data_IF_577211264601
#
_entry.id   IF_577211264601
#
_cell.length_a   1.000
_cell.length_b   1.000
_cell.length_c   1.000
_cell.angle_alpha   90.00
_cell.angle_beta   90.00
_cell.angle_gamma   90.00
#
_symmetry.space_group_name_H-M   'P 1'
#
loop_
_entity.id
_entity.type
_entity.pdbx_description
1 polymer ?
#
# COMPACT_ATOMS: atom_id res chain seq x y z
N UNK A 1 -31.24 -3.41 -6.39
CA UNK A 1 -31.35 -2.94 -4.72
C UNK A 1 -30.07 -2.89 -3.74
N UNK A 2 -29.83 -3.66 -4.52
CA UNK A 2 -27.99 -4.82 -4.15
C UNK A 2 -26.70 -3.63 -4.01
N UNK A 3 -26.82 -2.95 -5.18
CA UNK A 3 -25.65 -2.00 -5.53
C UNK A 3 -25.82 -0.20 -4.76
N UNK A 4 -27.47 -0.48 -4.33
CA UNK A 4 -27.76 0.76 -3.49
C UNK A 4 -27.66 0.74 -2.10
N UNK A 5 -27.76 -0.91 -1.82
CA UNK A 5 -27.43 -0.98 -0.15
C UNK A 5 -25.71 -0.72 -0.20
N UNK A 6 -25.02 -1.56 -1.00
CA UNK A 6 -23.98 -1.56 -1.09
C UNK A 6 -23.05 -0.03 -1.34
N UNK A 7 -24.02 1.01 -2.10
CA UNK A 7 -23.29 2.37 -2.19
C UNK A 7 -24.12 3.62 -1.21
N UNK A 8 -24.98 2.59 -0.13
CA UNK A 8 -25.31 3.41 1.24
C UNK A 8 -23.72 3.01 1.84
N UNK A 9 -23.31 1.72 2.68
CA UNK A 9 -22.53 1.27 2.95
C UNK A 9 -21.47 2.34 2.70
N UNK A 10 -20.75 2.20 1.89
CA UNK A 10 -19.69 3.34 0.74
C UNK A 10 -19.96 4.34 1.01
N UNK A 11 -21.08 4.95 1.12
CA UNK A 11 -21.24 6.41 2.23
C UNK A 11 -21.17 6.43 3.51
N UNK A 12 -22.02 5.38 4.11
CA UNK A 12 -21.35 5.30 5.77
C UNK A 12 -20.13 5.35 6.05
N UNK A 13 -19.64 4.72 4.75
CA UNK A 13 -17.75 4.12 5.29
C UNK A 13 -16.97 5.75 5.09
N UNK A 14 -17.00 5.99 3.86
CA UNK A 14 -16.63 7.37 3.55
C UNK A 14 -17.15 8.55 4.46
N UNK A 15 -18.37 8.62 4.98
CA UNK A 15 -18.89 9.55 5.97
C UNK A 15 -18.21 9.39 7.69
N UNK A 16 -18.15 7.95 8.15
CA UNK A 16 -17.48 7.80 8.72
C UNK A 16 -15.86 7.94 8.92
N UNK A 17 -14.78 7.24 7.58
CA UNK A 17 -13.82 7.71 7.64
C UNK A 17 -13.40 9.35 7.52
N UNK A 18 -14.49 10.14 7.13
CA UNK A 18 -14.62 11.67 7.40
C UNK A 18 -14.79 12.18 8.61
N UNK A 19 -15.47 11.76 9.25
CA UNK A 19 -15.29 12.12 11.03
C UNK A 19 -14.94 11.31 11.91
N UNK A 20 -13.97 10.05 11.67
CA UNK A 20 -12.90 9.54 12.38
C UNK A 20 -11.75 9.98 12.20
N UNK A 21 -11.59 10.66 11.16
CA UNK A 21 -9.99 11.42 10.76
C UNK A 21 -9.92 12.34 12.04
N UNK A 22 -11.36 13.08 11.41
CA UNK A 22 -11.55 14.44 12.50
C UNK A 22 -11.69 13.87 13.91
N UNK A 23 -11.79 12.85 14.36
CA UNK A 23 -11.96 12.56 15.72
C UNK A 23 -10.72 11.98 16.87
N UNK A 24 -10.25 11.43 15.46
CA UNK A 24 -8.60 10.83 15.98
C UNK A 24 -7.44 12.23 16.76
N UNK A 25 -7.85 13.35 15.71
CA UNK A 25 -7.14 14.11 15.84
C UNK A 25 -7.57 14.85 17.01
N UNK A 26 -8.44 14.78 17.94
CA UNK A 26 -8.93 16.16 18.93
C UNK A 26 -8.51 15.25 19.98
N UNK A 27 -8.22 13.54 19.99
CA UNK A 27 -7.57 12.88 21.15
C UNK A 27 -5.66 12.74 21.65
N UNK A 28 -5.28 13.26 20.71
CA UNK A 28 -4.13 12.74 20.60
C UNK A 28 -3.27 13.87 21.45
N UNK A 29 -3.44 14.87 22.49
CA UNK A 29 -2.98 15.85 22.78
C UNK A 29 -2.31 14.89 24.74
N UNK A 30 -1.11 15.13 24.92
CA UNK A 30 -0.40 15.27 26.13
C UNK A 30 -0.37 17.07 26.16
N UNK A 31 -0.99 17.34 27.60
CA UNK A 31 -0.89 18.90 27.39
C UNK A 31 0.29 19.13 28.42
N UNK A 32 1.43 19.62 27.18
CA UNK A 32 2.44 20.58 27.79
C UNK A 32 2.72 22.15 27.66
N UNK A 33 2.97 22.67 28.81
CA UNK A 33 3.01 23.94 29.11
C UNK A 33 3.92 24.65 27.76
N UNK A 34 3.69 25.99 27.58
CA UNK A 34 4.81 26.95 26.92
C UNK A 34 6.15 27.01 27.31
N UNK A 35 7.24 26.46 26.06
CA UNK A 35 8.55 26.90 26.36
C UNK A 35 9.08 28.15 25.76
N UNK A 36 10.18 28.86 25.89
CA UNK A 36 10.00 30.32 25.99
C UNK A 36 10.35 30.51 24.47
N UNK A 37 10.40 31.52 23.73
CA UNK A 37 10.81 32.41 22.66
C UNK A 37 12.16 32.71 22.77
N UNK A 38 12.94 32.38 21.38
CA UNK A 38 14.11 33.16 20.82
C UNK A 38 13.62 34.21 20.55
N UNK A 39 14.10 35.60 20.36
CA UNK A 39 15.04 36.70 19.95
C UNK A 39 14.96 36.70 18.15
N UNK A 40 14.89 38.21 17.95
CA UNK A 40 14.97 39.16 16.55
C UNK A 40 16.39 38.72 16.26
N UNK A 41 16.60 38.50 15.04
CA UNK A 41 17.87 39.42 14.74
C UNK A 41 17.53 39.93 12.93
N UNK A 42 17.82 41.03 12.92
CA UNK A 42 17.03 42.12 11.88
C UNK A 42 17.80 41.88 10.80
N UNK A 43 17.36 42.24 9.48
CA UNK A 43 17.80 42.55 8.00
C UNK A 43 19.10 43.03 7.79
N UNK A 44 19.44 42.39 6.47
CA UNK A 44 20.04 43.55 5.56
C UNK A 44 19.81 43.19 4.12
N UNK A 45 19.20 44.07 3.55
CA UNK A 45 19.07 43.98 1.79
C UNK A 45 19.87 44.83 1.25
N UNK A 46 19.98 44.32 0.18
CA UNK A 46 20.83 45.30 -1.15
C UNK A 46 22.07 44.87 -1.96
N UNK A 47 21.86 45.46 -3.28
CA UNK A 47 22.77 45.77 -3.83
C UNK A 47 23.88 45.22 -4.66
N UNK A 48 23.72 44.77 -5.80
CA UNK A 48 23.74 45.53 -7.02
C UNK A 48 23.78 44.88 -8.56
N UNK A 49 23.29 45.67 -9.17
CA UNK A 49 22.90 45.79 -10.83
C UNK A 49 23.97 45.48 -11.87
N UNK A 50 23.99 44.97 -12.78
CA UNK A 50 24.28 45.39 -14.07
C UNK A 50 25.35 44.89 -14.91
N UNK A 51 24.84 44.89 -16.28
CA UNK A 51 25.25 44.51 -17.44
C UNK A 51 26.57 43.40 -18.22
N UNK A 52 26.07 42.75 -19.49
CA UNK A 52 26.85 42.40 -20.40
C UNK A 52 27.79 42.60 -20.45
N UNK A 53 28.42 40.83 -21.09
CA UNK A 53 29.40 40.58 -21.94
C UNK A 53 29.14 39.11 -22.50
N UNK A 54 29.76 38.89 -23.57
CA UNK A 54 29.38 37.43 -24.37
C UNK A 54 30.54 36.62 -23.87
N UNK A 55 30.02 34.96 -23.91
CA UNK A 55 30.85 33.81 -24.60
C UNK A 55 30.70 32.79 -23.13
N UNK A 56 29.59 32.24 -23.57
CA UNK A 56 29.25 30.44 -22.32
C UNK A 56 29.69 29.79 -23.46
N UNK A 57 30.34 28.84 -23.65
CA UNK A 57 30.41 27.72 -24.81
C UNK A 57 29.84 26.31 -24.16
N UNK A 58 28.80 25.75 -24.02
CA UNK A 58 27.78 24.47 -23.84
C UNK A 58 26.78 24.39 -24.58
N UNK A 59 26.75 24.11 -25.64
CA UNK A 59 26.17 22.54 -26.03
C UNK A 59 26.58 21.74 -26.62
N UNK A 60 26.19 20.62 -26.30
CA UNK A 60 26.16 19.20 -26.55
C UNK A 60 26.69 17.80 -25.89
N UNK A 61 25.77 17.53 -25.19
CA UNK A 61 25.50 16.20 -24.83
C UNK A 61 24.10 15.03 -25.19
N UNK A 62 24.39 13.60 -25.13
CA UNK A 62 23.15 13.39 -26.04
C UNK A 62 22.22 12.78 -25.00
N UNK A 63 21.30 12.04 -25.46
CA UNK A 63 19.79 11.26 -24.27
C UNK A 63 20.28 10.67 -23.51
N UNK A 64 19.53 10.36 -22.47
CA UNK A 64 19.89 9.85 -20.86
C UNK A 64 19.85 7.76 -21.13
N UNK A 65 21.41 7.34 -21.60
CA UNK A 65 21.84 6.31 -20.92
C UNK A 65 22.09 6.18 -19.76
N UNK A 66 23.42 7.40 -19.46
CA UNK A 66 24.42 7.73 -18.28
C UNK A 66 23.58 7.61 -17.12
N UNK A 67 22.65 8.31 -16.55
CA UNK A 67 21.52 7.87 -15.56
C UNK A 67 21.16 6.95 -14.84
N UNK A 68 21.20 5.82 -15.51
CA UNK A 68 20.83 4.71 -15.30
C UNK A 68 21.45 3.76 -14.72
N UNK A 69 23.04 4.27 -15.16
CA UNK A 69 24.76 3.74 -14.87
C UNK A 69 25.23 4.24 -13.83
N UNK A 70 25.24 5.93 -13.39
CA UNK A 70 25.34 6.33 -12.47
C UNK A 70 24.51 5.79 -11.41
N UNK A 71 22.93 5.50 -11.39
CA UNK A 71 22.30 5.10 -10.15
C UNK A 71 22.98 3.76 -9.88
N UNK A 72 23.27 3.05 -10.87
CA UNK A 72 23.33 1.48 -10.66
C UNK A 72 24.95 1.82 -9.88
N UNK A 73 25.70 2.70 -10.42
CA UNK A 73 26.95 3.03 -9.72
C UNK A 73 27.18 3.73 -7.96
N UNK A 74 26.08 3.90 -7.79
CA UNK A 74 25.55 4.51 -6.79
C UNK A 74 25.27 3.88 -5.74
N UNK A 75 24.49 2.63 -6.48
CA UNK A 75 23.44 1.65 -4.96
C UNK A 75 25.12 0.59 -5.08
N UNK A 76 25.69 0.67 -5.85
CA UNK A 76 27.31 -0.22 -6.13
C UNK A 76 28.01 0.31 -4.78
N UNK A 77 27.91 1.87 -4.43
CA UNK A 77 28.85 2.42 -3.83
C UNK A 77 28.29 2.43 -2.36
N UNK A 78 27.09 2.83 -2.16
CA UNK A 78 26.49 2.45 -1.12
C UNK A 78 26.08 1.20 -0.36
N UNK A 79 26.53 -0.09 -1.06
CA UNK A 79 26.46 -1.34 -0.63
C UNK A 79 27.89 -1.58 -0.49
N UNK A 80 28.40 -1.07 -0.94
CA UNK A 80 30.21 -1.14 -0.21
C UNK A 80 30.29 -0.85 0.80
N UNK A 81 30.01 0.96 0.65
CA UNK A 81 29.87 1.75 2.12
C UNK A 81 29.28 0.79 3.48
N UNK A 82 27.87 0.21 3.50
CA UNK A 82 27.55 -0.72 3.75
C UNK A 82 28.21 -1.93 4.19
N UNK A 83 29.09 -2.51 3.58
CA UNK A 83 30.31 -4.05 3.29
C UNK A 83 31.56 -2.92 4.56
N UNK A 84 32.06 -1.69 4.10
CA UNK A 84 32.89 -1.26 5.35
C UNK A 84 32.66 -0.90 6.66
N UNK A 85 31.73 -0.61 6.99
CA UNK A 85 31.00 0.02 7.90
C UNK A 85 30.68 -0.94 9.13
N UNK A 86 30.91 -2.03 8.57
CA UNK A 86 30.01 -3.65 9.35
C UNK A 86 31.34 -4.07 9.81
N UNK A 87 32.38 -3.55 10.02
CA UNK A 87 34.05 -3.76 11.00
C UNK A 87 34.19 -3.93 12.05
N UNK A 88 33.33 -3.36 12.54
CA UNK A 88 33.46 -3.31 14.67
C UNK A 88 32.92 -4.73 15.05
N UNK A 89 33.85 -4.64 15.89
CA UNK A 89 33.82 -6.56 16.85
C UNK A 89 32.77 -7.25 17.43
N UNK A 90 33.31 -7.98 17.56
CA UNK A 90 32.36 -9.28 18.41
C UNK A 90 31.35 -9.66 17.76
N UNK A 91 31.28 -10.94 16.84
CA UNK A 91 30.63 -12.33 16.74
C UNK A 91 31.20 -12.89 15.91
N UNK A 92 32.21 -14.18 16.69
CA UNK A 92 32.55 -15.64 16.28
C UNK A 92 32.42 -15.78 14.77
N UNK A 93 33.56 -15.78 14.59
CA UNK A 93 34.44 -16.20 13.00
C UNK A 93 33.58 -17.56 12.47
N UNK A 94 32.45 -17.40 11.73
CA UNK A 94 32.39 -18.31 10.62
C UNK A 94 31.91 -17.46 8.86
N UNK A 95 32.93 -17.46 8.41
CA UNK A 95 32.46 -16.97 6.76
C UNK A 95 31.34 -17.27 6.11
N UNK A 96 30.82 -18.28 6.36
CA UNK A 96 29.71 -18.86 5.76
C UNK A 96 28.49 -18.03 6.62
N UNK A 97 28.79 -17.59 8.25
CA UNK A 97 27.61 -16.92 8.69
C UNK A 97 27.66 -15.00 7.97
N UNK A 98 28.82 -14.83 8.10
CA UNK A 98 28.56 -13.79 7.43
C UNK A 98 28.19 -14.00 5.98
N UNK A 99 28.25 -14.64 4.74
CA UNK A 99 28.02 -14.54 3.45
C UNK A 99 26.70 -14.78 3.79
N UNK A 100 26.40 -15.87 5.01
CA UNK A 100 24.20 -15.90 5.03
C UNK A 100 24.16 -14.55 5.40
N UNK A 101 24.82 -13.68 5.93
CA UNK A 101 24.39 -11.88 6.35
C UNK A 101 24.17 -11.46 4.96
N UNK A 102 24.93 -11.08 4.17
CA UNK A 102 24.90 -10.96 3.23
C UNK A 102 23.96 -11.16 2.12
N UNK A 103 23.97 -12.88 2.20
CA UNK A 103 22.58 -12.91 1.24
C UNK A 103 21.00 -12.19 1.53
N UNK A 104 21.02 -12.12 2.84
CA UNK A 104 19.90 -11.80 3.58
C UNK A 104 19.32 -10.36 3.31
N UNK A 105 20.33 -9.38 3.49
CA UNK A 105 20.76 -7.93 3.21
C UNK A 105 20.48 -8.01 2.05
N UNK A 106 21.24 -8.70 0.55
CA UNK A 106 20.72 -8.63 -0.74
C UNK A 106 19.14 -9.21 -1.16
N UNK A 107 18.43 -9.88 -0.14
CA UNK A 107 17.30 -10.81 -0.74
C UNK A 107 16.23 -9.28 -0.07
N UNK A 108 16.68 -8.93 0.88
CA UNK A 108 15.80 -7.40 1.28
C UNK A 108 15.64 -6.37 0.90
N UNK A 109 16.72 -6.13 -0.30
CA UNK A 109 17.00 -5.32 -1.34
C UNK A 109 16.01 -5.33 -2.45
N UNK A 110 16.55 -6.92 -3.50
CA UNK A 110 16.46 -7.37 -4.29
C UNK A 110 16.32 -9.21 -3.97
N UNK A 111 14.67 -9.55 -3.85
CA UNK A 111 14.85 -10.67 -3.47
C UNK A 111 15.35 -11.88 -4.16
N UNK A 112 15.58 -11.63 -6.30
CA UNK A 112 15.96 -12.33 -6.95
C UNK A 112 17.17 -12.75 -6.41
N UNK A 113 18.14 -11.26 -6.76
CA UNK A 113 19.23 -11.59 -6.68
C UNK A 113 19.83 -11.55 -5.09
N UNK A 114 19.16 -11.90 -4.18
CA UNK A 114 19.28 -12.63 -2.98
C UNK A 114 19.50 -13.87 -2.95
N UNK A 115 18.26 -14.57 -3.54
CA UNK A 115 18.55 -15.82 -4.19
C UNK A 115 19.08 -16.53 -4.60
N UNK A 116 19.67 -15.91 -5.57
CA UNK A 116 20.78 -15.57 -6.81
C UNK A 116 21.95 -15.96 -6.00
N UNK A 117 22.60 -14.62 -5.38
CA UNK A 117 23.70 -15.00 -4.16
C UNK A 117 23.86 -15.87 -3.38
N UNK A 118 22.71 -16.19 -3.09
CA UNK A 118 22.91 -17.41 -2.11
C UNK A 118 22.82 -18.99 -2.15
N UNK A 119 22.77 -19.12 -3.49
CA UNK A 119 22.62 -20.46 -4.17
C UNK A 119 24.10 -20.31 -4.88
N UNK A 120 24.56 -18.76 -5.27
CA UNK A 120 26.31 -18.89 -5.64
C UNK A 120 27.29 -19.90 -4.86
N UNK A 121 26.69 -19.34 -3.66
CA UNK A 121 27.74 -19.43 -2.82
C UNK A 121 27.44 -20.64 -1.69
N UNK A 122 26.62 -21.49 -2.52
CA UNK A 122 26.27 -22.40 -1.96
C UNK A 122 25.82 -22.75 -0.35
N UNK A 123 24.68 -21.80 -0.16
CA UNK A 123 24.47 -21.50 0.87
C UNK A 123 22.71 -21.79 1.38
N UNK A 124 22.02 -21.86 -0.17
CA UNK A 124 21.10 -22.48 -0.17
C UNK A 124 20.89 -22.98 -1.84
N UNK A 125 20.10 -24.14 -1.79
CA UNK A 125 20.14 -25.22 -2.97
C UNK A 125 19.03 -24.50 -3.92
N UNK A 126 19.26 -24.94 -5.35
CA UNK A 126 18.47 -24.39 -6.16
C UNK A 126 17.34 -25.01 -6.51
N UNK A 127 16.17 -25.37 -5.29
CA UNK A 127 14.90 -26.19 -5.19
C UNK A 127 13.69 -25.36 -4.89
N UNK A 128 12.61 -25.45 -5.18
CA UNK A 128 11.56 -24.99 -4.38
C UNK A 128 11.54 -25.22 -3.26
N UNK A 129 11.31 -26.47 -2.79
CA UNK A 129 11.41 -26.99 -1.09
C UNK A 129 12.48 -26.23 -0.43
N UNK A 130 13.71 -26.28 -1.31
CA UNK A 130 15.15 -25.66 0.15
C UNK A 130 14.95 -23.88 -0.20
N UNK A 131 14.13 -23.39 -1.07
CA UNK A 131 13.95 -21.92 -1.13
C UNK A 131 12.62 -21.74 -0.11
N UNK A 132 11.98 -22.37 -0.20
CA UNK A 132 10.28 -22.64 0.51
C UNK A 132 10.61 -22.16 2.16
N UNK A 133 11.43 -23.39 2.07
CA UNK A 133 11.66 -23.69 3.68
C UNK A 133 12.45 -22.40 4.42
N UNK A 134 13.50 -21.88 3.41
CA UNK A 134 14.42 -20.59 3.91
C UNK A 134 13.41 -19.33 4.56
N UNK A 135 12.48 -18.91 2.93
CA UNK A 135 11.55 -18.19 3.12
C UNK A 135 10.67 -18.48 4.28
N UNK A 136 9.86 -19.88 4.77
CA UNK A 136 9.25 -19.70 5.75
C UNK A 136 10.00 -19.52 7.25
N UNK A 137 11.19 -19.86 7.00
CA UNK A 137 12.13 -19.54 8.76
C UNK A 137 12.01 -18.08 8.79
N UNK A 138 12.67 -17.27 7.47
CA UNK A 138 12.37 -15.65 8.31
C UNK A 138 13.10 -15.04 8.57
N UNK A 139 14.04 -15.64 9.22
CA UNK A 139 14.96 -14.98 10.15
C UNK A 139 16.04 -14.45 9.65
N UNK A 140 15.85 -12.92 9.64
CA UNK A 140 16.38 -11.45 9.07
C UNK A 140 16.12 -11.37 7.82
N UNK A 141 14.66 -12.00 7.60
CA UNK A 141 14.52 -11.26 6.27
C UNK A 141 13.40 -10.20 6.21
N UNK A 142 13.28 -9.78 4.87
CA UNK A 142 12.14 -8.08 5.15
C UNK A 142 10.80 -9.36 4.57
N UNK A 143 9.52 -9.36 5.49
CA UNK A 143 8.76 -9.80 5.02
C UNK A 143 7.79 -9.37 3.65
N UNK A 144 8.40 -8.50 3.71
CA UNK A 144 7.29 -7.64 2.24
C UNK A 144 8.39 -8.42 1.44
N UNK A 145 9.37 -8.13 1.23
CA UNK A 145 10.40 -9.08 0.15
C UNK A 145 9.95 -10.19 -0.14
N UNK A 146 9.52 -11.29 0.81
CA UNK A 146 8.76 -12.49 0.73
C UNK A 146 7.78 -12.47 0.03
N UNK A 147 6.94 -12.02 0.05
CA UNK A 147 5.51 -11.27 -0.53
C UNK A 147 5.64 -11.13 -1.71
N UNK A 148 6.79 -10.28 -2.29
CA UNK A 148 6.96 -10.09 -3.56
C UNK A 148 7.19 -11.37 -4.47
N UNK A 149 8.56 -11.75 -3.95
CA UNK A 149 9.02 -12.64 -4.38
C UNK A 149 8.23 -14.33 -4.22
N UNK A 150 7.23 -14.36 -3.58
CA UNK A 150 6.33 -15.27 -3.96
C UNK A 150 4.75 -14.76 -4.54
N UNK A 151 4.78 -13.95 -4.67
CA UNK A 151 3.73 -13.46 -5.50
C UNK A 151 4.17 -13.36 -6.88
N UNK A 152 5.85 -13.29 -7.27
CA UNK A 152 5.91 -13.54 -9.17
C UNK A 152 5.24 -14.61 -9.53
N UNK A 153 4.71 -14.07 -10.96
CA UNK A 153 4.13 -15.37 -12.13
C UNK A 153 4.95 -16.16 -12.29
N UNK A 154 6.22 -16.27 -12.53
CA UNK A 154 7.09 -17.15 -13.13
C UNK A 154 7.40 -18.76 -12.59
N UNK A 155 7.11 -19.47 -13.49
CA UNK A 155 6.81 -20.83 -13.13
C UNK A 155 7.56 -21.38 -11.70
N UNK A 156 9.14 -20.97 -11.51
CA UNK A 156 9.50 -21.46 -10.29
C UNK A 156 9.00 -20.95 -9.07
N UNK A 157 8.96 -19.26 -9.31
CA UNK A 157 8.27 -18.67 -8.17
C UNK A 157 6.78 -19.44 -7.67
N UNK A 158 5.95 -19.77 -8.50
CA UNK A 158 4.57 -20.48 -8.59
C UNK A 158 5.06 -21.81 -7.69
N UNK A 159 6.29 -22.62 -8.15
CA UNK A 159 6.48 -23.46 -7.30
C UNK A 159 6.90 -23.76 -6.19
N UNK A 160 7.48 -22.29 -5.75
CA UNK A 160 8.17 -22.08 -3.90
C UNK A 160 6.66 -21.47 -3.55
N UNK A 161 6.05 -21.07 -4.07
CA UNK A 161 4.70 -20.63 -3.33
C UNK A 161 3.86 -21.54 -3.02
N UNK A 162 3.71 -23.31 -3.81
CA UNK A 162 2.99 -24.24 -3.46
C UNK A 162 3.62 -24.98 -2.83
N UNK A 163 5.33 -25.01 -2.56
CA UNK A 163 5.86 -25.80 -1.63
C UNK A 163 6.04 -24.72 -0.05
N UNK A 164 5.91 -23.47 -0.11
CA UNK A 164 5.89 -22.05 0.92
C UNK A 164 4.68 -22.80 1.41
N UNK A 165 3.44 -22.74 1.07
CA UNK A 165 1.98 -23.06 1.68
C UNK A 165 1.85 -24.59 2.37
N UNK A 166 2.41 -25.25 1.56
CA UNK A 166 2.64 -26.88 1.95
C UNK A 166 3.21 -26.92 3.39
N UNK A 167 4.30 -25.57 3.76
CA UNK A 167 5.51 -25.71 5.07
C UNK A 167 3.92 -25.37 6.20
N UNK A 168 2.58 -24.76 5.71
CA UNK A 168 1.90 -24.52 6.67
C UNK A 168 0.69 -25.53 6.96
N UNK A 169 0.82 -25.76 8.62
CA UNK A 169 0.09 -26.70 8.92
C UNK A 169 -1.67 -25.63 9.34
N UNK A 170 -2.76 -26.36 8.49
CA UNK A 170 -3.93 -25.88 8.80
C UNK A 170 -5.01 -26.53 9.34
N UNK A 171 -4.42 -28.43 9.77
CA UNK A 171 -4.91 -29.24 10.09
C UNK A 171 -6.04 -28.55 11.63
N UNK A 172 -7.04 -29.12 11.74
CA UNK A 172 -7.98 -28.39 13.13
C UNK A 172 -8.11 -27.21 13.40
N UNK A 173 -7.62 -25.99 12.44
CA UNK A 173 -7.98 -24.82 12.90
C UNK A 173 -8.87 -24.59 11.86
N UNK A 174 -9.73 -22.77 12.12
CA UNK A 174 -11.01 -22.37 11.84
C UNK A 174 -10.38 -21.23 10.74
N UNK A 175 -10.78 -21.33 9.60
CA UNK A 175 -10.28 -20.29 8.61
C UNK A 175 -9.52 -18.54 8.79
N UNK A 176 -10.27 -18.42 10.14
CA UNK A 176 -9.65 -17.48 10.53
C UNK A 176 -7.87 -17.79 11.47
N UNK A 177 -7.82 -19.16 12.10
CA UNK A 177 -6.43 -19.40 13.16
C UNK A 177 -5.45 -19.42 11.57
N UNK A 178 -6.10 -20.19 10.31
CA UNK A 178 -5.10 -20.72 9.19
C UNK A 178 -4.59 -19.12 8.68
N UNK A 179 -5.52 -18.16 8.35
CA UNK A 179 -5.62 -16.72 8.09
C UNK A 179 -4.56 -16.47 8.83
N UNK A 180 -4.44 -16.24 10.11
CA UNK A 180 -3.81 -15.53 11.47
C UNK A 180 -2.18 -16.68 10.79
N UNK A 181 -2.08 -17.28 10.71
CA UNK A 181 -0.53 -18.34 10.59
C UNK A 181 -0.01 -17.93 9.32
N UNK A 182 -0.49 -17.73 8.16
CA UNK A 182 -0.53 -17.57 7.08
C UNK A 182 -0.16 -15.97 7.19
N UNK A 183 -0.68 -15.41 6.63
CA UNK A 183 0.04 -13.45 7.34
C UNK A 183 0.96 -13.54 8.02
N UNK A 184 1.02 -14.56 9.22
CA UNK A 184 2.33 -13.86 9.85
C UNK A 184 3.07 -14.27 9.24
N UNK A 185 3.54 -15.12 8.29
CA UNK A 185 4.58 -15.30 7.44
C UNK A 185 5.62 -14.95 6.69
N UNK A 186 4.45 -14.03 6.11
CA UNK A 186 5.15 -12.74 4.72
C UNK A 186 3.87 -11.57 5.14
N UNK A 187 4.08 -10.50 4.27
CA UNK A 187 3.12 -9.38 3.91
C UNK A 187 2.45 -9.50 2.59
N UNK A 188 1.32 -9.18 2.06
CA UNK A 188 0.36 -9.47 0.86
C UNK A 188 1.16 -8.57 0.64
N UNK A 189 1.61 -8.96 -0.86
CA UNK A 189 1.66 -7.87 -1.98
C UNK A 189 0.57 -6.75 -2.56
N UNK A 190 1.35 -5.60 -3.25
CA UNK A 190 0.40 -4.95 -3.35
C UNK A 190 -0.50 -4.76 -4.99
N UNK A 191 -0.17 -5.70 -5.53
CA UNK A 191 -0.85 -6.00 -6.78
C UNK A 191 -1.94 -7.10 -6.54
N UNK A 192 -3.23 -7.00 -7.22
CA UNK A 192 -4.18 -7.49 -6.94
C UNK A 192 -3.98 -9.26 -7.90
N UNK A 193 -3.27 -9.32 -9.04
CA UNK A 193 -3.07 -10.37 -9.69
C UNK A 193 -1.85 -11.26 -8.42
N UNK A 194 -0.97 -11.03 -7.46
CA UNK A 194 -0.30 -11.59 -6.79
C UNK A 194 -1.06 -11.47 -5.52
N UNK A 195 -2.09 -10.71 -4.93
CA UNK A 195 -2.88 -11.36 -3.98
C UNK A 195 -3.75 -12.67 -4.53
N UNK A 196 -4.16 -12.77 -5.80
CA UNK A 196 -5.48 -13.41 -6.07
C UNK A 196 -4.06 -14.81 -6.05
N UNK A 197 -3.02 -14.61 -6.49
CA UNK A 197 -2.27 -16.45 -6.35
C UNK A 197 -1.75 -16.91 -5.39
N UNK A 198 -1.21 -15.84 -3.69
CA UNK A 198 -1.28 -16.46 -3.15
C UNK A 198 -2.55 -16.49 -2.22
N UNK A 199 -3.72 -15.79 -2.22
CA UNK A 199 -4.85 -16.61 -1.38
C UNK A 199 -5.34 -17.45 -2.17
N UNK A 200 -5.41 -17.79 -3.59
CA UNK A 200 -5.76 -19.39 -4.32
C UNK A 200 -5.32 -20.59 -3.52
N UNK A 201 -3.54 -20.25 -3.60
CA UNK A 201 -2.81 -21.22 -2.57
C UNK A 201 -3.43 -21.90 -1.60
N UNK A 202 -3.35 -20.36 -0.91
CA UNK A 202 -3.90 -20.50 0.49
C UNK A 202 -5.14 -21.41 0.49
N UNK A 203 -6.24 -20.78 -0.26
CA UNK A 203 -7.41 -21.47 -0.48
C UNK A 203 -7.70 -23.06 -0.53
N UNK A 204 -6.77 -23.53 -1.66
CA UNK A 204 -6.37 -24.86 -1.90
C UNK A 204 -5.93 -25.28 -0.83
N UNK A 205 -4.70 -25.09 -0.31
CA UNK A 205 -4.20 -25.84 1.49
C UNK A 205 -5.36 -25.95 2.15
N UNK A 206 -6.04 -25.14 2.37
CA UNK A 206 -6.62 -25.39 3.70
C UNK A 206 -8.12 -25.91 3.33
N UNK A 207 -8.79 -26.10 2.40
CA UNK A 207 -9.64 -27.15 2.22
C UNK A 207 -8.76 -28.60 1.87
N UNK A 208 -7.76 -28.86 1.42
CA UNK A 208 -7.38 -29.91 1.19
C UNK A 208 -7.04 -30.81 2.84
N UNK A 209 -6.76 -29.59 3.58
CA UNK A 209 -6.57 -30.06 4.91
C UNK A 209 -8.13 -30.24 5.93
N UNK A 210 -8.41 -29.71 5.75
CA UNK A 210 -10.17 -29.40 6.17
C UNK A 210 -11.25 -29.60 5.19
N UNK A 211 -11.47 -30.83 4.29
CA UNK A 211 -11.95 -31.12 3.81
C UNK A 211 -13.93 -31.29 3.74
N UNK A 212 -13.83 -31.07 4.90
CA UNK A 212 -15.94 -31.33 5.34
C UNK A 212 -15.96 -29.41 5.85
N UNK A 213 -15.63 -28.77 5.63
CA UNK A 213 -15.71 -26.96 6.04
C UNK A 213 -16.10 -26.42 4.59
N UNK A 214 -15.80 -26.47 3.85
CA UNK A 214 -16.03 -26.29 2.44
C UNK A 214 -16.18 -26.96 1.11
N UNK A 215 -17.42 -26.86 0.51
CA UNK A 215 -17.50 -27.84 -0.78
C UNK A 215 -16.49 -27.13 -1.78
N UNK A 216 -16.02 -26.25 -2.25
CA UNK A 216 -15.20 -25.53 -3.04
C UNK A 216 -14.05 -24.59 -2.24
N UNK A 217 -12.75 -24.51 -3.33
CA UNK A 217 -11.32 -23.86 -2.61
C UNK A 217 -11.89 -22.01 -2.68
N UNK A 218 -13.21 -21.85 -4.12
CA UNK A 218 -13.62 -20.89 -4.37
C UNK A 218 -14.49 -20.32 -3.17
N UNK A 219 -15.18 -21.25 -2.14
CA UNK A 219 -15.91 -20.77 -1.06
C UNK A 219 -14.93 -19.89 -0.03
N UNK A 220 -13.45 -21.02 0.25
CA UNK A 220 -12.83 -20.84 1.38
C UNK A 220 -11.63 -19.11 0.74
N UNK A 221 -11.36 -19.24 -0.75
CA UNK A 221 -11.21 -18.15 -0.98
C UNK A 221 -12.03 -16.49 -0.98
N UNK A 222 -13.41 -16.41 -1.35
CA UNK A 222 -14.52 -15.67 -1.15
C UNK A 222 -14.30 -15.16 0.48
N UNK A 223 -14.14 -16.00 1.30
CA UNK A 223 -14.86 -15.85 2.52
C UNK A 223 -13.54 -15.18 3.19
N UNK A 224 -12.45 -15.67 3.03
CA UNK A 224 -11.02 -15.52 3.51
C UNK A 224 -10.94 -13.96 3.62
N UNK A 225 -11.56 -12.93 1.86
CA UNK A 225 -11.21 -11.75 1.97
C UNK A 225 -12.41 -11.49 2.30
N UNK A 226 -13.89 -12.00 2.67
CA UNK A 226 -14.91 -11.02 3.42
C UNK A 226 -13.84 -10.94 5.40
N UNK A 227 -13.44 -11.80 5.93
CA UNK A 227 -12.86 -12.11 7.20
C UNK A 227 -11.88 -10.48 7.14
N UNK A 228 -11.03 -10.79 6.18
CA UNK A 228 -10.50 -9.68 5.88
C UNK A 228 -10.98 -8.62 6.22
N UNK A 229 -11.69 -8.00 5.58
CA UNK A 229 -12.82 -6.95 5.20
C UNK A 229 -13.50 -6.49 6.83
N UNK A 230 -13.97 -7.68 7.23
CA UNK A 230 -14.61 -7.65 8.40
C UNK A 230 -13.70 -7.17 9.65
N UNK A 231 -12.14 -7.63 9.23
CA UNK A 231 -11.09 -6.91 10.19
C UNK A 231 -10.74 -5.56 10.38
N UNK A 232 -11.02 -5.26 9.19
CA UNK A 232 -10.73 -3.35 9.12
C UNK A 232 -12.19 -2.88 9.26
N UNK A 233 -13.87 -3.27 9.25
CA UNK A 233 -15.12 -3.05 9.46
C UNK A 233 -14.86 -3.07 10.88
N UNK A 234 -14.39 -4.02 12.53
CA UNK A 234 -14.48 -4.10 13.43
C UNK A 234 -12.98 -3.32 14.02
N UNK A 235 -12.28 -3.00 13.16
CA UNK A 235 -11.19 -2.71 14.30
C UNK A 235 -10.56 -1.60 13.62
N UNK A 236 -10.29 -1.49 12.37
CA UNK A 236 -10.08 0.46 11.98
C UNK A 236 -11.35 0.71 12.44
N UNK A 237 -10.49 2.01 13.48
CA UNK A 237 -11.98 2.64 14.29
C UNK A 237 -12.10 3.67 13.56
N UNK A 238 -12.19 4.11 12.01
CA UNK A 238 -12.55 5.02 11.21
C UNK A 238 -13.74 4.55 10.93
N UNK A 239 -13.92 2.99 11.22
CA UNK A 239 -15.42 2.87 10.64
C UNK A 239 -16.22 2.99 11.90
N UNK A 240 -17.33 3.95 11.35
CA UNK A 240 -18.22 4.38 12.46
C UNK A 240 -18.95 3.47 13.07
N UNK A 241 -19.44 2.45 11.69
CA UNK A 241 -20.82 1.85 11.37
C UNK A 241 -19.95 0.16 11.69
N UNK A 242 -19.70 -0.47 13.14
CA UNK A 242 -19.40 -1.58 12.84
C UNK A 242 -20.20 -2.53 12.48
N UNK A 243 -19.69 -3.10 11.42
CA UNK A 243 -20.37 -4.18 11.11
C UNK A 243 -20.89 -5.47 12.11
N UNK A 244 -21.89 -5.87 12.19
CA UNK A 244 -23.03 -6.44 13.47
C UNK A 244 -22.37 -8.20 12.70
N UNK A 245 -22.86 -9.15 13.87
CA UNK A 245 -22.75 -10.60 13.39
C UNK A 245 -23.68 -10.72 12.45
N UNK A 246 -24.96 -10.60 12.29
CA UNK A 246 -26.17 -10.92 11.89
C UNK A 246 -25.65 -10.33 10.52
N UNK A 247 -25.11 -8.76 9.75
CA UNK A 247 -24.82 -8.18 8.63
C UNK A 247 -23.95 -9.41 7.88
N UNK A 248 -22.86 -9.79 8.96
CA UNK A 248 -21.47 -10.45 8.14
C UNK A 248 -22.25 -11.89 8.00
N UNK A 249 -23.09 -12.53 8.28
CA UNK A 249 -24.06 -13.83 8.25
C UNK A 249 -24.74 -13.54 7.03
N UNK A 250 -25.75 -12.22 6.89
CA UNK A 250 -26.58 -11.88 6.19
C UNK A 250 -25.61 -11.63 4.39
N UNK A 251 -24.54 -10.96 4.97
CA UNK A 251 -23.77 -10.73 3.49
C UNK A 251 -23.29 -12.04 2.70
N UNK A 252 -22.68 -13.15 3.48
CA UNK A 252 -21.91 -14.16 3.17
C UNK A 252 -23.01 -15.22 2.55
N UNK A 253 -24.58 -14.80 2.63
CA UNK A 253 -25.25 -16.05 2.33
C UNK A 253 -25.30 -16.25 0.86
N UNK A 254 -25.26 -17.59 0.35
CA UNK A 254 -25.16 -18.24 -1.17
C UNK A 254 -23.73 -18.02 -1.18
N UNK A 255 -22.69 -18.35 -0.27
CA UNK A 255 -21.23 -18.37 -0.77
C UNK A 255 -20.72 -19.80 -0.94
N UNK A 256 -21.57 -20.59 -0.50
CA UNK A 256 -20.73 -22.04 -1.08
C UNK A 256 -21.95 -22.42 -2.03
N UNK A 257 -21.38 -22.08 -3.34
CA UNK A 257 -22.33 -22.63 -4.44
C UNK A 257 -23.94 -22.29 -4.24
N UNK A 258 -24.64 -21.49 -4.08
CA UNK A 258 -25.87 -21.15 -3.35
C UNK A 258 -26.38 -21.52 -2.07
N UNK A 259 -25.50 -22.28 -1.81
CA UNK A 259 -25.89 -22.61 -0.25
C UNK A 259 -25.23 -21.45 0.89
N UNK A 260 -25.98 -21.47 2.15
CA UNK A 260 -25.60 -20.92 3.13
C UNK A 260 -24.30 -21.93 3.21
N UNK A 261 -23.34 -21.26 4.42
CA UNK A 261 -22.79 -21.69 5.44
C UNK A 261 -23.28 -21.60 7.13
N UNK A 262 -23.18 -22.98 7.52
CA UNK A 262 -23.22 -23.11 8.89
C UNK A 262 -23.02 -21.51 9.67
N UNK A 263 -24.10 -21.57 10.43
CA UNK A 263 -24.18 -19.92 11.27
C UNK A 263 -23.29 -20.18 12.04
N UNK A 264 -23.13 -20.91 13.07
CA UNK A 264 -22.11 -21.48 14.03
C UNK A 264 -20.54 -20.92 13.75
N UNK A 265 -20.51 -21.19 12.40
CA UNK A 265 -19.35 -21.16 11.53
C UNK A 265 -18.93 -19.82 11.19
N UNK A 266 -19.66 -19.13 10.94
CA UNK A 266 -19.84 -18.02 10.69
C UNK A 266 -19.86 -17.14 11.97
N UNK A 267 -20.24 -17.39 13.12
CA UNK A 267 -20.14 -16.32 14.47
C UNK A 267 -19.09 -16.96 14.61
N UNK A 268 -18.47 -18.07 14.78
CA UNK A 268 -17.04 -18.16 15.35
C UNK A 268 -15.68 -17.71 14.28
N UNK A 269 -15.90 -17.46 13.35
CA UNK A 269 -15.32 -16.57 12.49
C UNK A 269 -15.88 -15.01 12.91
N UNK A 270 -16.15 -14.78 12.87
CA UNK A 270 -16.72 -13.29 13.52
C UNK A 270 -16.57 -13.12 15.01
N UNK A 271 -16.44 -13.58 16.26
CA UNK A 271 -16.26 -13.42 17.07
C UNK A 271 -14.73 -13.82 17.19
N UNK A 272 -14.12 -14.48 16.40
CA UNK A 272 -12.55 -14.72 16.20
C UNK A 272 -11.78 -13.43 16.27
N UNK A 273 -12.34 -12.81 15.12
CA UNK A 273 -12.01 -11.35 14.33
C UNK A 273 -12.14 -10.18 15.78
N UNK A 274 -13.42 -10.18 16.03
CA UNK A 274 -13.83 -8.89 17.18
C UNK A 274 -12.85 -9.12 18.10
N UNK A 275 -12.76 -10.51 18.73
CA UNK A 275 -11.80 -10.61 19.87
C UNK A 275 -10.32 -10.33 19.62
N UNK A 276 -9.87 -10.38 18.38
CA UNK A 276 -8.11 -10.00 18.31
C UNK A 276 -7.93 -9.39 17.17
N UNK A 277 -7.38 -8.39 16.42
CA UNK A 277 -6.89 -8.09 15.37
C UNK A 277 -6.35 -9.29 14.45
N UNK A 278 -6.22 -9.33 13.44
CA UNK A 278 -5.26 -9.53 12.83
C UNK A 278 -3.92 -8.73 13.57
N UNK A 279 -2.46 -10.03 13.45
CA UNK A 279 -1.61 -9.34 13.73
C UNK A 279 -0.56 -9.13 12.20
N UNK A 280 -0.69 -8.25 11.96
CA UNK A 280 0.77 -8.17 10.52
C UNK A 280 2.41 -7.74 11.30
N UNK A 281 3.11 -8.78 10.61
CA UNK A 281 4.34 -8.71 11.30
C UNK A 281 5.23 -7.34 11.14
N UNK A 282 5.85 -6.63 11.81
CA UNK A 282 6.55 -5.53 11.79
C UNK A 282 7.99 -5.56 11.25
N UNK A 283 7.97 -4.92 10.06
CA UNK A 283 9.32 -4.85 9.70
C UNK A 283 9.80 -3.23 9.19
N UNK A 284 8.80 -2.02 9.13
CA UNK A 284 9.24 -0.67 8.82
C UNK A 284 8.04 -0.09 9.15
N UNK A 285 6.64 -0.34 9.71
CA UNK A 285 6.06 1.30 10.07
C UNK A 285 4.85 1.05 9.07
N UNK A 286 5.04 1.10 7.61
CA UNK A 286 4.20 1.30 6.98
C UNK A 286 3.22 -0.18 7.35
N UNK A 287 2.17 -0.38 8.31
CA UNK A 287 1.50 -0.65 8.67
C UNK A 287 0.21 -1.18 7.18
N UNK A 288 -0.16 -1.96 6.86
CA UNK A 288 -0.78 -2.35 5.53
C UNK A 288 -2.33 -2.53 5.96
N UNK A 289 -2.36 -3.17 7.45
CA UNK A 289 -3.75 -2.89 8.07
C UNK A 289 -4.84 -1.89 8.23
N UNK A 290 -4.05 -0.57 8.39
CA UNK A 290 -4.90 0.64 8.71
C UNK A 290 -5.00 2.21 7.32
N UNK A 291 -4.15 1.61 6.23
CA UNK A 291 -4.83 2.78 5.41
C UNK A 291 -4.18 2.77 3.91
N UNK A 292 -3.51 2.10 3.45
CA UNK A 292 -2.79 2.11 1.94
C UNK A 292 -1.67 0.60 1.62
N UNK A 293 -3.08 0.42 0.90
CA UNK A 293 -2.44 -0.62 -0.40
C UNK A 293 -2.38 -0.23 -1.37
N UNK A 294 -0.68 -0.20 -1.73
CA UNK A 294 -0.66 0.30 -2.86
C UNK A 294 -0.76 1.22 -3.27
N UNK A 295 -0.57 2.71 -3.42
CA UNK A 295 -1.05 3.64 -3.93
C UNK A 295 -0.91 3.33 -5.85
N UNK A 296 -1.95 3.32 -6.07
CA UNK A 296 -2.12 3.82 -8.39
C UNK A 296 -0.94 3.78 -8.58
N UNK A 297 -0.70 5.86 -7.88
CA UNK A 297 0.71 6.23 -7.98
C UNK A 297 1.12 7.05 -6.98
N UNK A 298 2.18 7.32 -6.96
CA UNK A 298 3.01 8.20 -6.22
C UNK A 298 4.16 8.94 -6.59
N UNK A 299 4.75 10.00 -6.31
CA UNK A 299 5.56 11.15 -6.58
C UNK A 299 5.35 12.56 -6.57
N UNK A 300 7.04 13.20 -6.90
CA UNK A 300 6.63 14.44 -6.78
C UNK A 300 5.73 15.90 -7.52
N UNK A 301 4.68 16.58 -6.84
CA UNK A 301 4.11 17.16 -7.82
C UNK A 301 4.03 18.54 -7.34
N UNK A 302 4.16 19.83 -8.30
CA UNK A 302 3.71 21.06 -7.61
C UNK A 302 2.56 21.27 -7.44
N UNK A 303 1.79 22.11 -6.24
CA UNK A 303 0.75 22.44 -6.44
C UNK A 303 0.25 23.89 -5.98
N UNK A 304 -0.68 24.05 -6.53
CA UNK A 304 -1.16 25.66 -6.09
C UNK A 304 -1.95 25.99 -4.96
N UNK A 305 -2.15 26.89 -3.96
CA UNK A 305 -2.84 27.24 -3.23
C UNK A 305 -4.21 27.37 -3.44
N UNK A 306 -4.89 27.36 -2.11
CA UNK A 306 -6.11 27.65 -2.88
C UNK A 306 -6.89 29.18 -2.82
N UNK A 307 -6.57 29.77 -1.66
CA UNK A 307 -6.69 31.06 -1.25
C UNK A 307 -5.78 31.96 -1.82
N UNK A 308 -4.26 31.49 -1.61
CA UNK A 308 -3.57 32.42 -1.80
C UNK A 308 -2.53 31.39 -2.82
N UNK A 309 -2.33 31.77 -3.70
CA UNK A 309 -1.80 31.11 -5.35
C UNK A 309 -0.08 30.78 -5.16
N UNK A 310 0.11 30.83 -4.08
CA UNK A 310 1.25 30.16 -4.02
C UNK A 310 1.78 28.82 -4.28
N UNK A 311 2.33 28.59 -4.83
CA UNK A 311 3.24 27.21 -5.21
C UNK A 311 4.16 26.45 -4.20
N UNK A 312 3.75 25.00 -3.99
CA UNK A 312 4.83 24.06 -2.94
C UNK A 312 4.70 22.65 -3.33
N UNK A 313 5.79 22.39 -3.22
CA UNK A 313 6.33 21.04 -3.87
C UNK A 313 5.77 20.02 -2.88
N UNK A 314 4.92 19.06 -2.94
CA UNK A 314 4.57 18.15 -2.27
C UNK A 314 4.56 16.60 -2.96
N UNK A 315 4.72 15.03 -1.90
CA UNK A 315 4.63 14.08 -2.35
C UNK A 315 3.51 13.71 -2.50
N UNK A 316 3.13 13.32 -3.61
CA UNK A 316 1.53 12.54 -3.83
C UNK A 316 1.51 11.46 -3.31
N UNK A 317 0.14 10.74 -3.15
CA UNK A 317 0.35 9.54 -3.10
C UNK A 317 -1.48 9.06 -3.46
N UNK A 318 -2.01 8.96 -5.04
CA UNK A 318 -3.01 8.38 -5.29
C UNK A 318 -3.29 7.09 -4.80
N UNK A 319 -4.17 6.43 -3.79
CA UNK A 319 -5.12 5.44 -3.53
C UNK A 319 -6.45 5.60 -2.54
N UNK A 320 -7.30 4.73 -3.61
CA UNK A 320 -8.71 4.39 -2.70
C UNK A 320 -9.36 5.28 -3.15
N UNK A 321 -9.16 6.08 -4.45
CA UNK A 321 -10.37 7.19 -4.90
C UNK A 321 -10.00 8.52 -4.19
N UNK A 322 -8.61 8.73 -3.24
CA UNK A 322 -7.92 10.06 -2.88
C UNK A 322 -6.53 9.99 -3.10
N UNK A 323 -6.89 11.50 -2.93
CA UNK A 323 -4.82 12.02 -3.81
C UNK A 323 -4.81 12.86 -1.96
N UNK A 324 -3.77 12.18 -1.55
CA UNK A 324 -3.20 12.64 -0.23
C UNK A 324 -2.04 13.53 -0.92
N UNK A 325 -1.07 14.31 -0.20
CA UNK A 325 -0.52 15.16 -0.53
C UNK A 325 0.64 15.41 1.00
N UNK A 326 1.49 14.75 1.31
CA UNK A 326 2.40 15.30 2.32
C UNK A 326 3.76 16.61 1.99
N UNK A 327 4.44 16.91 3.06
CA UNK A 327 5.45 18.16 2.61
C UNK A 327 6.64 17.40 2.44
N UNK A 328 6.92 15.89 3.29
CA UNK A 328 8.18 14.81 2.79
C UNK A 328 7.58 13.45 2.82
N UNK A 329 8.64 12.60 2.15
CA UNK A 329 8.30 11.65 1.91
C UNK A 329 8.16 10.46 2.98
N UNK A 330 9.04 10.70 4.04
CA UNK A 330 8.75 10.14 5.46
C UNK A 330 7.78 10.84 6.24
N UNK A 331 6.61 11.70 6.32
CA UNK A 331 5.45 11.71 7.30
C UNK A 331 4.67 10.81 7.09
N UNK A 332 4.48 10.65 8.38
CA UNK A 332 3.59 9.68 8.76
C UNK A 332 2.23 10.43 8.43
N UNK A 333 1.72 11.75 8.49
CA UNK A 333 0.29 12.18 8.37
C UNK A 333 0.61 12.89 7.12
N UNK A 334 -0.47 13.12 6.35
CA UNK A 334 -0.95 13.98 4.84
C UNK A 334 -1.15 15.54 5.41
N UNK A 335 -0.25 16.15 4.46
CA UNK A 335 -0.75 17.91 4.54
C UNK A 335 -1.73 18.19 4.32
N UNK A 336 -2.59 16.99 3.13
CA UNK A 336 -4.06 17.20 3.36
C UNK A 336 -4.70 15.91 2.16
N UNK A 337 -5.87 16.16 2.23
CA UNK A 337 -6.25 15.07 1.67
C UNK A 337 -7.32 15.45 0.67
N UNK A 338 -7.74 14.81 -0.45
CA UNK A 338 -8.37 15.28 -1.89
C UNK A 338 -9.52 14.18 -2.23
N UNK A 339 -10.45 13.84 -1.62
CA UNK A 339 -11.49 12.37 -2.14
C UNK A 339 -11.85 13.38 -3.61
N UNK A 340 -11.62 12.12 -4.89
CA UNK A 340 -11.99 12.31 -6.07
C UNK A 340 -13.42 12.14 -6.41
N UNK A 341 -14.06 11.73 -5.38
CA UNK A 341 -15.70 12.06 -5.70
C UNK A 341 -16.22 13.11 -6.34
N UNK A 342 -16.98 13.05 -7.58
CA UNK A 342 -17.36 14.10 -8.51
C UNK A 342 -16.33 14.82 -8.60
N UNK A 343 -15.40 14.52 -8.97
CA UNK A 343 -14.13 15.19 -9.55
C UNK A 343 -13.51 15.06 -10.69
N UNK A 344 -13.26 15.83 -11.97
CA UNK A 344 -13.02 15.50 -12.84
C UNK A 344 -11.35 16.09 -13.48
N UNK A 345 -10.67 15.64 -14.42
CA UNK A 345 -9.02 16.25 -14.66
C UNK A 345 -8.82 16.62 -15.69
N UNK A 346 -8.70 17.75 -16.15
CA UNK A 346 -8.22 18.26 -17.65
C UNK A 346 -6.97 18.85 -17.12
N UNK A 347 -6.27 19.15 -18.86
CA UNK A 347 -5.23 19.59 -18.64
C UNK A 347 -5.69 21.26 -18.80
N UNK A 348 -4.37 21.95 -18.29
CA UNK A 348 -4.39 23.37 -18.47
C UNK A 348 -2.96 24.29 -18.78
N UNK A 349 -2.85 24.86 -19.65
CA UNK A 349 -1.91 26.16 -19.68
C UNK A 349 -1.68 26.66 -18.30
N UNK A 350 -0.34 26.66 -17.69
CA UNK A 350 -0.35 27.51 -16.57
C UNK A 350 1.38 28.89 -16.91
N UNK A 351 1.23 30.13 -16.97
CA UNK A 351 1.81 31.31 -17.56
C UNK A 351 3.35 30.75 -16.52
N UNK A 352 3.36 30.21 -15.41
CA UNK A 352 4.84 30.35 -14.46
C UNK A 352 5.64 28.70 -14.06
N UNK A 353 4.15 27.61 -14.85
CA UNK A 353 4.48 26.11 -14.52
C UNK A 353 4.38 25.32 -16.08
N UNK A 354 5.09 24.42 -16.20
CA UNK A 354 5.00 23.97 -17.14
C UNK A 354 3.94 22.86 -16.92
N UNK A 355 3.62 21.64 -17.37
CA UNK A 355 3.05 20.64 -17.39
C UNK A 355 1.85 20.52 -16.55
N UNK A 356 1.27 21.62 -16.64
CA UNK A 356 -0.71 21.73 -15.78
C UNK A 356 -1.43 20.91 -15.71
N UNK A 357 -1.79 20.48 -14.67
CA UNK A 357 -3.63 20.08 -14.50
C UNK A 357 -3.94 20.34 -13.42
N UNK A 358 -5.23 19.81 -13.74
CA UNK A 358 -6.33 20.47 -12.52
C UNK A 358 -7.19 19.68 -12.56
N UNK A 359 -7.44 19.54 -11.29
CA UNK A 359 -8.90 18.85 -10.57
C UNK A 359 -10.16 19.84 -10.36
N UNK A 360 -11.36 19.64 -10.77
CA UNK A 360 -12.13 20.68 -10.70
C UNK A 360 -13.49 19.72 -9.98
N UNK A 361 -14.42 20.32 -9.97
CA UNK A 361 -15.25 19.47 -9.42
C UNK A 361 -16.45 20.03 -10.50
N UNK A 362 -17.81 18.59 -10.56
CA UNK A 362 -18.58 18.42 -11.87
C UNK A 362 -20.07 18.58 -11.26
N UNK A 363 -20.07 19.44 -9.85
CA UNK A 363 -21.20 19.08 -9.59
C UNK A 363 -21.67 20.57 -8.13
N UNK A 364 -20.45 21.06 -7.84
CA UNK A 364 -20.60 21.64 -6.64
C UNK A 364 -19.57 22.47 -6.54
N UNK A 365 -19.50 23.93 -6.53
CA UNK A 365 -18.43 24.98 -6.77
C UNK A 365 -17.28 25.09 -6.02
N UNK A 366 -17.16 24.23 -4.87
CA UNK A 366 -15.64 23.46 -4.32
C UNK A 366 -15.84 22.22 -4.16
N UNK A 367 -14.56 22.02 -4.13
CA UNK A 367 -14.09 20.43 -4.08
C UNK A 367 -13.90 20.61 -2.58
N UNK A 368 -14.80 19.36 -2.41
CA UNK A 368 -14.65 19.15 -0.56
C UNK A 368 -13.36 18.36 -0.49
N UNK A 369 -12.32 18.80 0.32
CA UNK A 369 -10.89 18.28 0.57
C UNK A 369 -10.52 18.86 2.00
N UNK A 370 -9.76 18.15 2.99
CA UNK A 370 -9.23 18.63 4.16
C UNK A 370 -7.83 19.37 3.93
N UNK A 371 -6.91 20.31 4.68
CA UNK A 371 -5.47 19.84 4.67
C UNK A 371 -5.29 20.32 6.42
N UNK A 372 -3.83 20.33 6.67
CA UNK A 372 -3.20 20.82 8.05
C UNK A 372 -2.95 22.27 7.61
N UNK A 373 -3.09 23.53 9.12
CA UNK A 373 -2.33 24.21 8.42
C UNK A 373 -1.05 24.87 9.43
N UNK A 374 -0.56 25.77 9.40
CA UNK A 374 0.24 26.07 10.26
C UNK A 374 0.64 25.70 11.85
N UNK A 375 -0.43 25.79 12.34
CA UNK A 375 -0.82 25.00 14.03
C UNK A 375 -0.84 23.44 13.81
N UNK A 376 -0.38 23.18 12.70
CA UNK A 376 -1.20 21.23 12.71
C UNK A 376 -2.81 21.46 13.10
N UNK A 377 -3.33 22.48 12.68
CA UNK A 377 -4.88 22.19 12.51
C UNK A 377 -5.41 21.78 11.91
N UNK A 378 -6.46 20.71 11.49
CA UNK A 378 -7.35 20.41 10.37
C UNK A 378 -8.41 21.15 9.94
N UNK A 379 -8.44 21.65 9.02
CA UNK A 379 -9.04 22.62 8.03
C UNK A 379 -9.78 22.08 6.96
N UNK A 380 -10.99 22.35 6.78
CA UNK A 380 -11.54 22.32 5.47
C UNK A 380 -10.70 23.50 4.16
N UNK A 381 -10.70 22.54 3.30
CA UNK A 381 -9.86 22.85 2.13
C UNK A 381 -10.89 24.17 1.21
N UNK A 382 -10.84 25.31 0.90
CA UNK A 382 -11.97 25.85 0.55
C UNK A 382 -11.15 26.39 -1.37
N UNK A 383 -10.96 24.98 -1.86
CA UNK A 383 -10.31 25.22 -3.12
C UNK A 383 -11.50 24.72 -4.49
N UNK A 384 -11.74 25.60 -5.23
CA UNK A 384 -12.47 25.60 -6.54
C UNK A 384 -11.91 24.48 -7.44
N UNK A 385 -10.63 24.86 -7.70
CA UNK A 385 -9.91 23.36 -8.56
C UNK A 385 -8.76 23.60 -7.62
N UNK A 386 -8.09 22.75 -7.66
CA UNK A 386 -6.69 21.82 -7.25
C UNK A 386 -5.58 21.78 -8.78
N UNK A 387 -4.96 23.12 -8.82
CA UNK A 387 -4.34 23.10 -9.70
C UNK A 387 -2.84 22.66 -9.67
N UNK A 388 -2.15 21.76 -10.32
CA UNK A 388 -0.63 21.08 -10.27
C UNK A 388 -0.35 21.04 -11.49
N UNK A 389 1.17 21.12 -10.88
CA UNK A 389 2.38 21.07 -12.50
C UNK A 389 3.67 19.42 -12.17
N UNK A 390 3.63 19.18 -12.91
CA UNK A 390 3.98 17.51 -13.00
C UNK A 390 5.88 17.89 -13.14
N UNK A 391 7.07 17.54 -13.44
CA UNK A 391 8.13 17.72 -13.73
C UNK A 391 8.54 17.68 -15.52
N UNK A 392 7.45 16.33 -15.72
CA UNK A 392 8.17 15.90 -17.14
C UNK A 392 6.39 16.08 -18.15
N UNK A 393 6.29 15.88 -19.25
CA UNK A 393 5.00 16.09 -19.64
C UNK A 393 4.26 14.41 -19.60
N UNK A 394 5.43 13.53 -19.31
CA UNK A 394 4.93 11.89 -19.77
C UNK A 394 4.10 11.79 -18.42
N UNK A 395 5.17 12.27 -16.89
CA UNK A 395 4.53 12.56 -15.95
C UNK A 395 2.86 13.00 -15.46
N UNK A 396 2.89 14.16 -16.03
CA UNK A 396 1.70 14.53 -16.45
C UNK A 396 0.63 13.86 -17.04
N UNK A 397 0.71 13.03 -18.18
CA UNK A 397 0.24 12.03 -18.55
C UNK A 397 -0.15 11.26 -18.08
N UNK A 398 0.82 10.50 -17.26
CA UNK A 398 0.42 9.33 -16.72
C UNK A 398 -0.71 9.53 -15.05
N UNK A 399 -0.19 10.70 -14.56
CA UNK A 399 -1.13 11.17 -13.54
C UNK A 399 -2.13 11.65 -14.11
N UNK A 400 -2.77 12.10 -15.07
CA UNK A 400 -3.90 12.54 -15.28
C UNK A 400 -4.59 11.24 -15.67
N UNK A 401 -4.18 10.03 -16.69
CA UNK A 401 -4.30 8.40 -16.41
C UNK A 401 -4.61 8.19 -15.28
N UNK A 402 -3.68 7.87 -13.87
CA UNK A 402 -4.10 7.20 -13.06
C UNK A 402 -5.18 7.71 -12.15
N UNK A 403 -5.34 9.31 -12.44
CA UNK A 403 -6.21 9.91 -11.69
C UNK A 403 -7.59 9.26 -12.44
N UNK A 404 -7.63 9.40 -13.41
CA UNK A 404 -8.84 9.12 -14.33
C UNK A 404 -9.19 7.36 -14.06
N UNK A 405 -8.12 6.52 -14.66
CA UNK A 405 -8.60 5.28 -13.56
C UNK A 405 -9.27 5.29 -12.14
N UNK A 406 -8.43 5.60 -11.32
CA UNK A 406 -9.14 5.91 -9.84
C UNK A 406 -10.08 6.07 -9.56
N UNK A 407 -10.57 7.20 -10.61
CA UNK A 407 -12.15 7.88 -10.81
C UNK A 407 -13.09 7.09 -11.37
N UNK A 408 -12.80 5.91 -11.67
CA UNK A 408 -13.52 5.07 -13.08
C UNK A 408 -13.70 3.58 -12.79
N UNK A 409 -12.43 3.02 -11.55
CA UNK A 409 -12.23 1.25 -11.47
C UNK A 409 -11.45 1.24 -10.10
N UNK A 410 -12.21 0.15 -9.86
CA UNK A 410 -11.37 -0.82 -8.93
C UNK A 410 -11.10 -2.44 -9.37
N UNK A 411 -9.94 -2.22 -9.82
CA UNK A 411 -9.97 -3.75 -9.97
C UNK A 411 -10.17 -5.22 -9.31
N UNK A 412 -9.26 -4.87 -7.99
CA UNK A 412 -9.53 -5.63 -7.79
C UNK A 412 -10.67 -6.42 -7.01
N UNK A 413 -11.90 -5.77 -6.90
CA UNK A 413 -13.17 -5.53 -6.97
C UNK A 413 -14.33 -6.62 -7.72
N UNK A 414 -13.27 -6.15 -8.88
CA UNK A 414 -13.83 -6.19 -10.32
C UNK A 414 -13.21 -8.13 -10.35
N UNK A 415 -12.46 -8.29 -9.73
CA UNK A 415 -11.74 -9.78 -9.57
C UNK A 415 -13.05 -10.77 -8.68
N UNK A 416 -12.92 -10.04 -7.52
CA UNK A 416 -13.70 -10.64 -6.53
C UNK A 416 -14.86 -11.30 -6.72
N UNK A 417 -15.83 -10.01 -7.92
CA UNK A 417 -17.20 -10.33 -8.15
C UNK A 417 -17.20 -11.00 -9.61
N UNK A 418 -15.93 -11.15 -10.35
CA UNK A 418 -15.76 -12.39 -11.37
C UNK A 418 -16.05 -13.64 -10.49
N UNK A 419 -15.47 -13.75 -9.17
CA UNK A 419 -14.97 -15.09 -8.82
C UNK A 419 -16.62 -15.42 -8.02
N UNK A 420 -17.32 -14.37 -7.46
CA UNK A 420 -18.27 -15.05 -7.18
C UNK A 420 -19.15 -15.01 -7.86
N UNK A 421 -19.11 -14.25 -9.55
CA UNK A 421 -19.99 -14.79 -10.40
C UNK A 421 -20.00 -16.32 -10.65
N UNK A 422 -19.16 -16.48 -10.76
CA UNK A 422 -18.48 -18.09 -11.29
C UNK A 422 -18.88 -19.26 -10.13
N UNK A 423 -19.22 -18.75 -9.30
CA UNK A 423 -19.65 -19.99 -8.36
C UNK A 423 -21.12 -20.16 -8.39
N UNK A 424 -21.38 -18.87 -8.32
CA UNK A 424 -23.42 -19.02 -8.95
C UNK A 424 -23.63 -19.75 -10.07
N UNK A 425 -22.75 -19.60 -11.14
CA UNK A 425 -23.09 -20.37 -12.34
C UNK A 425 -22.83 -21.88 -12.62
N UNK A 426 -21.89 -21.90 -11.66
CA UNK A 426 -21.52 -23.60 -11.32
C UNK A 426 -22.35 -24.45 -10.53
N UNK A 427 -23.34 -23.80 -9.66
CA UNK A 427 -24.92 -24.53 -8.77
C UNK A 427 -25.89 -24.29 -9.95
N UNK A 428 -26.08 -23.21 -11.29
CA UNK A 428 -26.76 -23.93 -12.04
C UNK A 428 -26.91 -25.18 -13.07
N UNK A 429 -25.65 -25.57 -13.39
CA UNK A 429 -25.60 -26.70 -13.94
C UNK A 429 -25.14 -27.97 -12.85
#
# INVERSE_FOLDING_TARGET
MYRLAWGAVQRGLTDALLGYAVALWKRSRPRLLPAPAPLSLEDDEDAFCGLHHRDCPCRSHPPPQQSLKTLKDEMAEVTAEMEALDTGEDSKNNPKSKQMSIGRKKFNMDPKKGIEYLIDHGLLKNTPDDIAQFLYKGEGLNKTAIGDYLGERNDFNQSVLDAFVCLHDFTDLILVQALRQFLWSFRLPGEAQKIDRMMERFAHRYCELNPSIFQHPDTCFVLSFAIIMLNTSLHNPAVKDKQTIEQFITMNRGIDNGDDLPRELLESLYESIKTEPFKIPEDDGNDLMHTFFNPDREGWLMKQGGRYKSWKRRWFILNDNCLYYFEYTTDKEPRGIIPLENIEVREVQDRNKPNCFELYATSTDFIKACKTDSEGKVVEGKHTVYRMSAATPDEKEEWIKCIRQSISHNPFYDMLAKRKKNIQKNSNR
#
